data_IF_491637351820
#
_entry.id   IF_491637351820
#
_cell.length_a   1.000
_cell.length_b   1.000
_cell.length_c   1.000
_cell.angle_alpha   90.00
_cell.angle_beta   90.00
_cell.angle_gamma   90.00
#
_symmetry.space_group_name_H-M   'P 1'
#
loop_
_entity.id
_entity.type
_entity.pdbx_description
1 polymer ?
#
# COMPACT_ATOMS: atom_id res chain seq x y z
N UNK A 1 6.13 17.12 15.16
CA UNK A 1 5.93 16.69 13.48
C UNK A 1 6.55 15.17 13.80
N UNK A 2 5.74 14.58 13.33
CA UNK A 2 5.79 12.94 12.86
C UNK A 2 6.67 12.94 11.97
N UNK A 3 7.36 11.51 12.11
CA UNK A 3 8.52 11.06 10.84
C UNK A 3 7.71 10.40 10.33
N UNK A 4 7.28 10.07 8.91
CA UNK A 4 6.53 9.06 8.39
C UNK A 4 7.78 8.46 7.09
N UNK A 5 7.79 7.75 6.97
CA UNK A 5 8.84 6.82 6.01
C UNK A 5 7.92 6.27 5.04
N UNK A 6 8.29 6.60 3.86
CA UNK A 6 7.76 6.24 2.48
C UNK A 6 8.92 5.88 1.58
N UNK A 7 7.98 4.89 0.60
CA UNK A 7 8.89 4.60 -1.16
C UNK A 7 8.33 5.53 -1.61
N UNK A 8 9.16 5.89 -2.30
CA UNK A 8 8.99 7.00 -3.62
C UNK A 8 8.63 8.62 -3.07
N UNK A 9 8.79 9.46 -3.49
CA UNK A 9 8.90 11.31 -3.37
C UNK A 9 7.47 11.74 -3.02
N UNK A 10 7.96 12.80 -2.94
CA UNK A 10 6.43 13.97 -2.97
C UNK A 10 5.77 13.98 -3.94
N UNK A 11 4.21 13.77 -3.97
CA UNK A 11 3.56 13.87 -4.95
C UNK A 11 2.97 12.32 -5.22
N UNK A 12 4.21 11.28 -4.53
CA UNK A 12 3.30 9.70 -4.87
C UNK A 12 2.28 9.13 -4.45
N UNK A 13 1.60 8.70 -4.28
CA UNK A 13 0.76 7.80 -3.58
C UNK A 13 0.72 7.63 -2.23
N UNK A 14 2.27 7.15 -1.94
CA UNK A 14 2.44 6.96 -0.70
C UNK A 14 2.63 8.46 -0.03
N UNK A 15 2.79 9.12 -0.46
CA UNK A 15 2.59 10.57 0.11
C UNK A 15 1.01 11.09 0.45
N UNK A 16 0.49 10.66 -1.26
CA UNK A 16 -1.12 11.69 -0.56
C UNK A 16 -1.76 10.50 0.55
N UNK A 17 -1.40 9.06 0.21
CA UNK A 17 -2.26 8.55 1.63
C UNK A 17 -1.71 8.53 3.07
N UNK A 18 -0.63 9.84 3.51
CA UNK A 18 0.18 9.62 4.08
C UNK A 18 -0.26 10.77 4.86
N UNK A 19 -0.40 12.17 4.26
CA UNK A 19 -1.46 13.26 4.59
C UNK A 19 -2.65 12.99 4.60
N UNK A 20 -3.27 11.89 3.38
CA UNK A 20 -4.67 11.61 4.09
C UNK A 20 -4.77 10.80 5.64
N UNK A 21 -4.38 10.01 5.76
CA UNK A 21 -4.11 9.19 7.00
C UNK A 21 -4.15 10.32 8.14
N UNK A 22 -2.59 10.87 8.16
CA UNK A 22 -2.37 11.88 9.18
C UNK A 22 -3.15 13.10 9.37
N UNK A 23 -4.23 12.81 8.79
CA UNK A 23 -5.07 14.43 8.20
C UNK A 23 -5.33 15.32 9.63
N UNK A 24 -4.48 16.35 9.78
CA UNK A 24 -4.95 17.53 10.65
C UNK A 24 -3.34 17.64 11.76
N UNK A 25 -2.71 16.52 11.04
CA UNK A 25 -0.83 16.48 11.91
C UNK A 25 0.45 17.25 10.82
N UNK A 26 0.91 17.46 11.73
CA UNK A 26 1.97 17.50 11.09
C UNK A 26 3.18 16.82 11.06
N UNK A 27 3.35 16.17 9.13
CA UNK A 27 4.22 15.29 9.28
C UNK A 27 5.18 15.96 8.79
N UNK A 28 6.53 14.79 8.64
CA UNK A 28 8.23 15.19 7.84
C UNK A 28 8.32 13.79 7.02
N UNK A 29 8.00 13.64 5.87
CA UNK A 29 8.11 12.94 4.94
C UNK A 29 10.06 12.55 4.83
N UNK A 30 9.82 11.01 4.94
CA UNK A 30 11.23 10.04 5.12
C UNK A 30 10.58 9.26 3.82
N UNK A 31 11.22 9.98 2.31
CA UNK A 31 11.09 9.22 1.13
C UNK A 31 12.40 8.48 1.00
N UNK A 32 12.36 7.59 0.85
CA UNK A 32 12.93 6.41 0.31
C UNK A 32 12.75 5.59 -0.78
N UNK A 33 14.01 5.22 -1.60
CA UNK A 33 14.04 4.91 -2.82
C UNK A 33 13.23 3.43 -2.61
N UNK A 34 13.49 2.06 -1.96
CA UNK A 34 12.88 0.86 -1.85
C UNK A 34 12.01 0.96 -0.60
N UNK A 35 11.14 -0.53 -0.31
CA UNK A 35 10.44 -0.36 0.97
C UNK A 35 11.47 -1.32 2.18
N UNK A 36 12.65 -1.74 1.40
CA UNK A 36 13.52 -2.01 2.50
C UNK A 36 14.20 -0.92 3.06
N UNK A 37 14.42 -0.03 2.41
CA UNK A 37 14.96 1.27 3.35
C UNK A 37 13.45 1.61 4.11
N UNK A 38 12.72 1.91 4.01
CA UNK A 38 11.16 2.11 4.53
C UNK A 38 11.24 1.15 5.73
N UNK A 39 11.95 0.27 5.80
CA UNK A 39 11.66 -0.69 7.06
C UNK A 39 12.91 -0.47 7.64
N UNK A 40 13.96 -0.06 6.73
CA UNK A 40 15.23 0.17 7.88
C UNK A 40 15.10 1.43 8.79
N UNK A 41 14.54 2.19 8.51
CA UNK A 41 14.14 3.72 8.79
C UNK A 41 13.61 3.51 9.98
N UNK A 42 12.50 2.56 10.18
CA UNK A 42 12.07 1.91 11.68
C UNK A 42 12.44 1.20 12.36
N UNK A 43 13.48 0.47 12.07
CA UNK A 43 14.36 -0.23 12.90
C UNK A 43 15.39 0.74 13.61
N UNK A 44 15.86 1.63 12.84
CA UNK A 44 16.96 2.58 13.14
C UNK A 44 16.29 4.24 13.98
N UNK A 45 14.86 4.31 13.69
CA UNK A 45 13.95 5.18 14.79
C UNK A 45 13.10 5.15 14.87
N UNK A 46 12.71 4.46 16.57
CA UNK A 46 11.53 4.02 16.78
C UNK A 46 10.14 4.92 16.70
N UNK A 47 10.40 6.14 16.67
CA UNK A 47 9.53 7.46 16.45
C UNK A 47 9.40 7.21 15.35
N UNK A 48 9.67 6.82 14.66
CA UNK A 48 9.13 6.84 12.65
C UNK A 48 8.51 5.57 12.77
N UNK A 49 7.35 6.12 12.05
CA UNK A 49 6.08 5.28 11.20
C UNK A 49 6.29 5.07 9.64
N UNK A 50 5.96 4.24 9.41
CA UNK A 50 5.44 4.06 8.13
C UNK A 50 4.43 3.37 7.06
N UNK A 51 4.40 3.75 6.32
CA UNK A 51 3.20 3.76 5.33
C UNK A 51 3.35 2.93 4.06
N UNK A 52 2.72 1.72 4.26
CA UNK A 52 3.46 0.70 3.27
C UNK A 52 2.53 -0.06 2.46
N UNK A 53 2.35 0.13 0.81
CA UNK A 53 1.48 -0.23 0.44
C UNK A 53 1.54 -1.88 0.44
N UNK A 54 0.02 -2.61 0.41
CA UNK A 54 0.23 -4.18 0.49
C UNK A 54 -0.94 -4.40 -0.74
N UNK A 55 -1.49 -3.96 -1.40
CA UNK A 55 -2.67 -4.51 -2.35
C UNK A 55 -3.15 -3.23 -2.91
N UNK A 56 -2.80 -3.60 -4.01
CA UNK A 56 -3.91 -2.53 -5.49
C UNK A 56 -5.25 -3.60 -6.00
N UNK A 57 -6.32 -3.50 -6.20
CA UNK A 57 -7.23 -4.02 -6.20
C UNK A 57 -7.63 -4.23 -7.43
N UNK A 58 -6.10 -4.33 -8.90
CA UNK A 58 -6.26 -4.37 -9.76
C UNK A 58 -4.98 -5.19 -10.08
N UNK A 59 -3.84 -4.79 -9.84
CA UNK A 59 -1.67 -5.49 -9.46
C UNK A 59 -2.07 -6.37 -8.59
N UNK A 60 -3.23 -6.35 -7.72
CA UNK A 60 -3.17 -7.70 -6.92
C UNK A 60 -2.38 -7.46 -5.66
N UNK A 61 -1.81 -8.08 -5.01
CA UNK A 61 -1.09 -8.14 -3.47
C UNK A 61 0.42 -8.01 -3.98
N UNK A 62 1.22 -7.13 -2.89
CA UNK A 62 2.74 -6.63 -2.82
C UNK A 62 3.20 -7.88 -2.38
N UNK A 63 3.51 -9.06 -2.29
CA UNK A 63 4.27 -9.71 -1.85
C UNK A 63 5.08 -9.80 -1.12
N UNK A 64 6.10 -9.32 -1.37
CA UNK A 64 7.49 -8.79 -0.91
C UNK A 64 7.29 -7.58 0.32
N UNK A 65 6.39 -7.17 0.29
CA UNK A 65 5.89 -6.56 1.50
C UNK A 65 5.30 -7.02 2.66
N UNK A 66 4.61 -7.86 2.10
CA UNK A 66 4.20 -9.25 3.42
C UNK A 66 5.25 -9.77 3.64
N UNK A 67 6.33 -10.08 3.14
CA UNK A 67 7.68 -10.25 3.71
C UNK A 67 8.56 -9.88 4.72
N UNK A 68 8.74 -8.48 4.16
CA UNK A 68 9.29 -7.76 5.12
C UNK A 68 8.70 -7.07 6.09
N UNK A 69 7.47 -7.01 6.22
CA UNK A 69 6.45 -6.97 7.22
C UNK A 69 6.71 -7.96 8.07
N UNK A 70 6.17 -9.04 7.94
CA UNK A 70 6.77 -10.20 9.11
C UNK A 70 7.92 -10.31 9.82
N UNK A 71 8.98 -10.35 8.26
CA UNK A 71 10.55 -10.55 9.09
C UNK A 71 10.86 -9.22 9.73
N UNK A 72 10.12 -7.95 9.77
CA UNK A 72 10.50 -6.82 10.16
C UNK A 72 10.34 -6.43 11.92
N UNK A 73 9.54 -7.59 12.78
CA UNK A 73 9.18 -6.87 14.08
C UNK A 73 8.47 -5.89 13.93
N UNK A 74 7.63 -5.08 12.74
CA UNK A 74 6.95 -4.16 13.69
C UNK A 74 5.62 -4.92 13.24
N UNK A 75 4.79 -3.78 13.80
CA UNK A 75 3.24 -4.14 14.02
C UNK A 75 2.40 -2.57 13.46
N UNK A 76 1.23 -3.21 12.66
CA UNK A 76 0.15 -2.76 12.15
C UNK A 76 -0.67 -1.70 13.24
N UNK A 77 -0.69 -0.30 13.11
CA UNK A 77 -1.46 0.35 13.42
C UNK A 77 -2.76 0.58 13.00
N UNK A 78 -2.54 0.91 11.85
CA UNK A 78 -3.68 1.43 10.89
C UNK A 78 -3.53 0.60 9.55
N UNK A 79 -4.77 1.51 8.68
CA UNK A 79 -4.95 1.20 7.64
C UNK A 79 -5.82 1.82 6.90
N UNK A 80 -5.03 2.89 5.17
CA UNK A 80 -5.32 3.46 4.61
C UNK A 80 -6.36 3.15 2.95
N UNK A 81 -6.82 3.03 2.38
CA UNK A 81 -7.65 2.42 1.19
C UNK A 81 -7.58 4.08 0.36
N UNK A 82 -6.62 3.98 -0.68
CA UNK A 82 -6.56 5.47 -1.44
C UNK A 82 -6.80 5.13 -2.61
N UNK A 83 -8.38 5.81 -3.44
CA UNK A 83 -8.14 5.66 -4.49
C UNK A 83 -7.04 5.81 -5.46
N UNK A 84 -6.57 5.56 -6.54
CA UNK A 84 -5.47 5.56 -7.78
C UNK A 84 -6.23 5.89 -8.50
N UNK A 85 -6.26 7.73 -8.63
CA UNK A 85 -6.33 8.37 -10.32
C UNK A 85 -4.94 9.04 -10.51
N UNK A 86 -5.14 8.78 -11.79
CA UNK A 86 -4.16 9.78 -13.01
C UNK A 86 -4.23 10.52 -13.76
N UNK A 87 -3.42 11.41 -13.77
CA UNK A 87 -3.45 12.72 -14.18
C UNK A 87 -2.33 12.56 -15.64
N UNK A 88 -2.26 12.97 -16.71
CA UNK A 88 -1.54 13.53 -17.63
C UNK A 88 -1.18 14.60 -17.65
N UNK A 89 0.17 15.52 -17.22
CA UNK A 89 0.63 16.54 -17.12
C UNK A 89 2.01 17.02 -17.63
N UNK A 90 2.43 18.08 -18.28
CA UNK A 90 3.19 19.11 -18.85
C UNK A 90 4.04 19.55 -18.27
N UNK A 91 5.12 20.95 -18.49
CA UNK A 91 5.16 21.55 -18.13
C UNK A 91 4.30 22.86 -18.80
N UNK A 92 4.43 24.07 -18.05
CA UNK A 92 2.95 24.96 -18.52
C UNK A 92 3.12 25.83 -19.67
N UNK A 93 3.93 26.01 -20.12
CA UNK A 93 4.57 26.11 -21.71
C UNK A 93 3.99 25.45 -23.14
N UNK A 94 4.03 23.99 -22.80
CA UNK A 94 3.61 22.80 -23.56
C UNK A 94 2.23 22.62 -23.70
N UNK A 95 1.73 22.47 -24.62
CA UNK A 95 0.15 21.84 -24.78
C UNK A 95 -0.26 20.59 -25.68
N UNK A 96 -0.97 19.66 -25.78
CA UNK A 96 -1.50 18.49 -26.15
C UNK A 96 -0.72 18.71 -27.41
N UNK A 97 -0.52 19.72 -28.74
CA UNK A 97 -0.18 19.24 -29.87
C UNK A 97 1.77 18.99 -29.53
N UNK A 98 1.97 19.57 -28.41
CA UNK A 98 3.71 19.66 -28.43
C UNK A 98 4.10 18.36 -28.06
N UNK A 99 3.23 17.57 -27.07
CA UNK A 99 3.52 15.98 -26.46
C UNK A 99 3.80 14.94 -27.55
N UNK A 100 4.99 14.32 -27.19
CA UNK A 100 5.32 13.43 -28.48
C UNK A 100 5.88 12.17 -27.92
N UNK A 101 5.98 12.26 -25.59
CA UNK A 101 6.42 11.31 -25.34
C UNK A 101 5.84 11.40 -23.76
N UNK A 102 5.45 10.08 -22.93
CA UNK A 102 4.96 10.28 -22.09
C UNK A 102 5.57 9.10 -21.06
N UNK A 103 5.91 9.66 -19.72
CA UNK A 103 6.74 9.05 -18.70
C UNK A 103 6.34 8.52 -17.93
N UNK A 104 5.84 7.25 -17.06
CA UNK A 104 5.31 6.62 -15.99
C UNK A 104 6.05 5.41 -15.80
N UNK A 105 5.56 5.07 -14.04
CA UNK A 105 5.72 3.73 -13.82
C UNK A 105 5.07 3.12 -13.89
N UNK A 106 5.91 1.57 -15.42
CA UNK A 106 5.02 0.94 -15.93
C UNK A 106 3.72 0.26 -15.38
N UNK A 107 3.08 -0.17 -13.89
CA UNK A 107 1.51 -0.04 -13.66
C UNK A 107 0.66 1.19 -14.14
N UNK A 108 1.23 2.26 -14.16
CA UNK A 108 0.29 3.26 -14.05
C UNK A 108 0.07 3.48 -15.83
N UNK A 109 0.58 3.26 -16.33
CA UNK A 109 0.82 2.99 -18.19
C UNK A 109 0.19 2.14 -18.39
N UNK A 110 0.52 1.18 -17.49
CA UNK A 110 -0.65 -0.15 -18.21
C UNK A 110 -2.32 0.25 -17.64
N UNK A 111 -2.06 0.71 -16.35
CA UNK A 111 -3.50 1.46 -15.84
C UNK A 111 -4.54 2.66 -17.19
N UNK A 112 -3.07 3.50 -17.78
CA UNK A 112 -3.85 4.04 -18.72
C UNK A 112 -4.17 3.57 -20.21
N UNK A 113 -3.91 2.43 -20.26
CA UNK A 113 -3.62 1.43 -21.52
C UNK A 113 -4.60 2.31 -22.86
N UNK A 114 -5.99 2.44 -22.08
CA UNK A 114 -6.87 2.81 -23.11
C UNK A 114 -7.13 4.18 -23.45
N UNK A 115 -6.58 5.15 -22.80
CA UNK A 115 -6.14 6.35 -22.41
C UNK A 115 -5.11 6.64 -23.94
N UNK A 116 -4.00 6.09 -23.48
CA UNK A 116 -2.94 6.00 -24.41
C UNK A 116 -2.90 5.54 -25.82
N UNK A 117 -3.94 4.53 -26.07
CA UNK A 117 -4.00 3.82 -27.48
C UNK A 117 -5.03 4.55 -28.11
N UNK A 118 -5.38 5.91 -27.72
CA UNK A 118 -5.76 7.09 -28.24
C UNK A 118 -4.80 8.17 -28.50
N UNK A 119 -3.74 8.18 -28.20
CA UNK A 119 -2.73 8.96 -28.58
C UNK A 119 -1.92 8.32 -29.03
N UNK A 120 -1.26 7.51 -30.18
CA UNK A 120 -0.69 6.65 -30.80
C UNK A 120 0.85 7.27 -31.48
N UNK A 121 0.90 8.99 -31.72
CA UNK A 121 1.98 9.72 -31.58
C UNK A 121 2.74 9.90 -30.57
N UNK A 122 2.19 9.42 -29.09
CA UNK A 122 2.62 9.53 -27.95
C UNK A 122 4.02 8.39 -27.95
N UNK A 123 5.55 8.78 -27.91
CA UNK A 123 5.92 6.95 -27.45
C UNK A 123 6.00 7.43 -26.09
N UNK A 124 5.81 6.22 -25.33
CA UNK A 124 5.36 5.93 -24.26
C UNK A 124 6.53 5.03 -23.67
N UNK A 125 7.19 6.36 -22.41
CA UNK A 125 8.54 5.56 -21.56
C UNK A 125 8.23 5.28 -20.36
N UNK A 126 8.82 4.28 -19.97
CA UNK A 126 8.72 3.13 -18.70
C UNK A 126 9.89 4.14 -17.88
N UNK A 127 9.29 4.53 -16.28
CA UNK A 127 10.48 4.94 -15.25
C UNK A 127 10.07 4.45 -13.94
N UNK A 128 10.99 4.67 -13.14
CA UNK A 128 10.99 3.91 -11.68
C UNK A 128 9.74 4.64 -10.79
N UNK A 129 9.61 5.75 -11.13
CA UNK A 129 8.49 6.41 -10.04
C UNK A 129 7.55 6.84 -10.72
N UNK A 130 5.94 6.93 -10.43
CA UNK A 130 5.06 8.02 -11.23
C UNK A 130 5.22 9.42 -10.77
N UNK A 131 5.71 10.01 -10.16
CA UNK A 131 5.76 11.73 -9.72
C UNK A 131 7.15 12.38 -9.99
N UNK A 132 8.28 11.10 -9.99
CA UNK A 132 9.67 11.16 -10.12
C UNK A 132 9.17 11.45 -11.59
N UNK A 133 8.72 10.90 -12.60
CA UNK A 133 8.76 11.51 -14.04
C UNK A 133 8.54 13.08 -13.93
N UNK A 134 7.28 13.27 -13.23
CA UNK A 134 6.87 14.80 -13.28
C UNK A 134 7.83 15.68 -12.65
N UNK A 135 8.67 15.06 -11.38
CA UNK A 135 9.68 15.51 -10.81
C UNK A 135 11.13 16.16 -12.14
N UNK A 136 11.20 14.97 -12.81
CA UNK A 136 12.74 14.77 -13.75
C UNK A 136 11.86 15.52 -14.97
N UNK A 137 10.50 15.73 -15.67
CA UNK A 137 10.50 16.99 -16.61
C UNK A 137 10.37 18.41 -15.78
N UNK A 138 10.08 18.58 -15.24
CA UNK A 138 10.06 20.09 -14.22
C UNK A 138 11.65 20.95 -13.99
N UNK A 139 12.28 19.21 -13.26
CA UNK A 139 13.55 19.60 -12.62
C UNK A 139 14.57 19.99 -13.89
N UNK A 140 14.44 19.09 -15.48
CA UNK A 140 15.23 19.22 -16.38
C UNK A 140 14.60 20.23 -17.44
N UNK A 141 13.57 20.73 -17.59
CA UNK A 141 12.43 21.40 -18.30
C UNK A 141 12.32 20.46 -19.91
N UNK A 142 12.28 19.39 -19.42
CA UNK A 142 12.10 18.74 -20.74
C UNK A 142 11.09 19.36 -21.74
N UNK A 143 11.03 19.74 -22.67
CA UNK A 143 10.03 20.17 -23.69
C UNK A 143 9.58 19.11 -24.43
N UNK A 144 8.08 19.14 -24.81
CA UNK A 144 7.45 17.72 -24.94
C UNK A 144 7.09 16.41 -24.18
N UNK A 145 7.50 16.39 -23.37
CA UNK A 145 7.59 15.42 -22.57
C UNK A 145 6.14 15.53 -21.66
N UNK A 146 5.57 14.81 -21.51
CA UNK A 146 4.24 14.22 -20.31
C UNK A 146 4.49 13.60 -19.13
N UNK A 147 4.32 13.74 -18.01
CA UNK A 147 3.67 12.71 -16.72
C UNK A 147 2.66 12.10 -16.55
N UNK A 148 2.64 11.11 -16.21
CA UNK A 148 1.11 10.61 -15.66
C UNK A 148 1.39 10.22 -14.37
N UNK A 149 0.68 10.42 -13.19
CA UNK A 149 0.97 10.86 -11.88
C UNK A 149 -0.62 11.40 -11.31
N UNK A 150 -0.54 11.33 -10.06
CA UNK A 150 -1.37 11.87 -9.52
C UNK A 150 -1.75 13.37 -9.66
N UNK A 151 -2.58 13.92 -9.71
CA UNK A 151 -2.83 15.88 -9.82
C UNK A 151 -2.26 16.28 -9.09
N UNK A 152 -1.81 15.73 -8.08
CA UNK A 152 -1.63 16.86 -6.90
C UNK A 152 -0.02 16.98 -6.76
N UNK A 153 0.57 15.90 -7.71
CA UNK A 153 2.29 16.43 -8.17
C UNK A 153 2.41 17.37 -9.18
N UNK A 154 1.03 18.18 -9.59
CA UNK A 154 1.39 18.93 -10.76
C UNK A 154 1.53 20.15 -9.90
N UNK A 155 0.97 20.49 -8.42
CA UNK A 155 1.13 21.71 -7.71
C UNK A 155 2.68 21.65 -6.84
N UNK A 156 3.10 20.49 -6.58
CA UNK A 156 4.88 20.26 -6.41
C UNK A 156 5.72 20.92 -7.24
N UNK A 157 5.08 20.23 -8.45
CA UNK A 157 6.70 20.54 -9.22
C UNK A 157 6.17 21.62 -10.39
N UNK A 158 4.92 22.39 -10.26
CA UNK A 158 4.84 23.46 -11.28
C UNK A 158 4.56 23.31 -12.60
N UNK A 159 3.60 21.75 -13.05
CA UNK A 159 3.45 21.33 -13.94
C UNK A 159 2.08 21.81 -14.59
N UNK A 160 1.60 21.62 -15.66
CA UNK A 160 0.09 22.10 -15.76
C UNK A 160 -0.54 20.61 -16.37
N UNK A 161 -1.68 20.48 -15.46
CA UNK A 161 -2.36 19.41 -16.04
C UNK A 161 -3.08 19.35 -16.90
N UNK A 162 -3.26 18.27 -17.97
CA UNK A 162 -4.01 18.10 -19.08
C UNK A 162 -5.13 17.89 -19.39
N UNK A 163 -5.02 16.52 -18.43
CA UNK A 163 -6.75 15.99 -18.25
C UNK A 163 -6.31 15.06 -16.63
N UNK A 164 -7.15 14.71 -16.37
CA UNK A 164 -7.66 14.21 -15.18
C UNK A 164 -8.40 12.90 -15.16
N UNK A 165 -8.17 11.63 -14.15
CA UNK A 165 -9.01 10.51 -14.71
C UNK A 165 -8.70 9.50 -16.04
N UNK A 166 -7.36 9.82 -16.41
CA UNK A 166 -7.32 9.48 -17.50
C UNK A 166 -6.70 7.33 -17.41
N UNK A 167 -7.32 6.81 -15.78
CA UNK A 167 -7.08 5.51 -16.06
C UNK A 167 -8.53 4.77 -16.40
N UNK A 168 -8.03 3.69 -16.98
CA UNK A 168 -9.13 2.73 -17.66
C UNK A 168 -10.35 2.08 -16.84
N UNK A 169 -9.63 2.06 -15.67
CA UNK A 169 -10.47 1.24 -14.14
C UNK A 169 -10.66 2.15 -13.17
N UNK A 170 -12.09 2.79 -13.20
CA UNK A 170 -12.18 4.10 -11.84
C UNK A 170 -12.40 3.05 -10.79
N UNK A 171 -12.27 1.76 -10.85
CA UNK A 171 -12.63 1.27 -9.28
C UNK A 171 -11.16 1.06 -9.14
N UNK A 172 -9.84 1.39 -8.99
CA UNK A 172 -8.60 1.12 -8.80
C UNK A 172 -8.00 1.90 -7.38
N UNK A 173 -7.91 0.93 -6.14
CA UNK A 173 -7.38 1.29 -5.12
C UNK A 173 -6.09 0.69 -4.39
N UNK A 174 -5.12 1.20 -3.86
CA UNK A 174 -4.56 0.61 -3.03
C UNK A 174 -4.69 0.61 -1.81
N UNK A 175 -4.71 -0.43 -1.03
CA UNK A 175 -4.53 -0.42 0.19
C UNK A 175 -2.97 -0.68 1.15
N UNK A 176 -2.90 0.54 1.68
CA UNK A 176 -1.55 1.13 2.58
C UNK A 176 -1.77 0.70 3.87
N UNK A 177 -0.76 0.15 4.73
CA UNK A 177 -0.28 -0.33 6.16
C UNK A 177 -0.28 0.39 6.92
N UNK A 178 -0.09 1.38 8.05
CA UNK A 178 0.50 2.07 8.62
C UNK A 178 1.72 1.25 10.28
N UNK A 179 2.88 1.29 10.02
CA UNK A 179 3.41 0.77 10.83
C UNK A 179 4.05 1.21 11.95
N UNK A 180 4.75 0.99 12.85
CA UNK A 180 5.48 1.18 13.80
C UNK A 180 6.25 0.33 14.54
N UNK A 181 7.25 0.68 15.27
CA UNK A 181 8.02 -0.68 16.31
C UNK A 181 6.62 -0.49 17.51
N UNK A 182 6.84 -1.87 17.78
CA UNK A 182 5.28 -2.35 19.37
C UNK A 182 5.73 -1.20 20.12
N UNK A 183 6.55 -0.87 20.90
CA UNK A 183 7.22 0.12 22.11
C UNK A 183 5.81 1.17 21.79
N UNK A 184 5.88 1.43 20.25
CA UNK A 184 4.82 2.74 19.96
C UNK A 184 2.99 2.95 20.19
N UNK A 185 3.18 1.21 19.42
CA UNK A 185 1.85 1.07 19.08
C UNK A 185 0.68 1.42 19.90
N UNK A 186 0.87 1.55 21.44
CA UNK A 186 -0.59 1.51 22.02
C UNK A 186 -0.76 3.45 22.13
N UNK A 187 0.50 4.16 21.50
CA UNK A 187 -0.14 5.59 21.38
C UNK A 187 -0.18 5.50 20.01
N UNK A 188 -0.81 5.09 19.04
CA UNK A 188 -1.25 5.24 17.96
C UNK A 188 -2.22 4.86 17.43
N UNK A 189 -2.65 3.76 18.34
CA UNK A 189 -4.32 3.24 17.92
C UNK A 189 -5.28 3.37 18.91
N UNK A 190 -6.36 3.70 19.10
CA UNK A 190 -7.25 3.60 20.31
C UNK A 190 -8.00 2.15 20.02
N UNK A 191 -7.34 1.68 21.36
CA UNK A 191 -7.92 0.14 21.38
C UNK A 191 -9.46 -0.11 21.28
N UNK A 192 -9.99 1.04 21.69
CA UNK A 192 -11.67 0.81 21.96
C UNK A 192 -12.36 0.85 20.31
N UNK A 193 -11.56 1.20 19.19
CA UNK A 193 -11.94 1.36 17.99
C UNK A 193 -11.49 -0.34 16.92
N UNK A 194 -10.45 -0.53 17.89
CA UNK A 194 -10.06 -1.96 17.11
C UNK A 194 -10.87 -3.32 16.96
N UNK A 195 -11.40 -3.24 15.46
CA UNK A 195 -12.39 -3.83 14.89
C UNK A 195 -11.92 -4.50 13.53
N UNK A 196 -10.61 -4.71 13.11
CA UNK A 196 -9.64 -5.38 12.11
C UNK A 196 -8.28 -5.90 12.92
N UNK A 197 -7.96 -6.98 12.24
CA UNK A 197 -6.41 -8.57 12.44
C UNK A 197 -5.85 -8.24 11.36
N UNK A 198 -4.75 -8.28 11.18
CA UNK A 198 -3.71 -9.28 10.36
C UNK A 198 -2.37 -10.15 11.09
N UNK A 199 -2.41 -11.38 10.02
CA UNK A 199 -1.99 -12.23 10.80
C UNK A 199 -1.63 -12.80 10.13
N UNK A 200 0.24 -13.47 10.39
CA UNK A 200 0.39 -15.21 9.36
C UNK A 200 0.81 -16.13 10.23
N UNK A 201 0.25 -17.79 9.69
CA UNK A 201 0.57 -18.81 10.52
C UNK A 201 0.73 -19.88 9.39
N UNK A 202 1.27 -20.79 10.06
CA UNK A 202 2.03 -22.32 9.13
C UNK A 202 0.79 -23.09 9.92
N UNK A 203 1.00 -23.84 8.77
CA UNK A 203 -0.41 -25.58 9.17
C UNK A 203 0.89 -26.80 9.20
N UNK A 204 -0.24 -27.60 9.71
CA UNK A 204 0.64 -29.07 9.77
C UNK A 204 0.34 -29.30 7.87
N UNK A 205 1.16 -29.95 7.50
CA UNK A 205 0.93 -30.25 6.19
C UNK A 205 -0.11 -31.71 5.87
N UNK A 206 -1.25 -31.54 6.11
CA UNK A 206 -2.28 -32.44 6.81
C UNK A 206 -3.67 -31.95 5.92
N UNK A 207 -4.17 -33.13 5.35
CA UNK A 207 -5.62 -32.93 4.91
C UNK A 207 -6.51 -31.68 5.83
N UNK A 208 -7.33 -31.30 5.65
CA UNK A 208 -8.16 -30.64 6.09
C UNK A 208 -8.04 -29.75 6.75
N UNK A 209 -6.55 -29.33 7.21
CA UNK A 209 -5.81 -28.23 8.40
C UNK A 209 -6.47 -26.52 7.88
N UNK A 210 -6.73 -26.22 7.15
CA UNK A 210 -6.73 -25.09 6.73
C UNK A 210 -8.36 -24.87 6.43
N UNK A 211 -8.70 -25.83 6.36
CA UNK A 211 -10.44 -26.04 6.68
C UNK A 211 -10.49 -25.53 8.03
N UNK A 212 -10.36 -26.47 8.49
CA UNK A 212 -10.74 -26.38 10.36
C UNK A 212 -10.30 -25.05 10.67
N UNK A 213 -9.30 -24.47 10.53
CA UNK A 213 -8.79 -23.38 10.48
C UNK A 213 -10.38 -22.00 9.88
N UNK A 214 -10.76 -22.07 9.00
CA UNK A 214 -11.53 -21.38 8.55
C UNK A 214 -13.28 -21.84 9.11
N UNK A 215 -13.23 -22.96 9.78
CA UNK A 215 -14.40 -23.33 10.23
C UNK A 215 -14.09 -23.03 11.68
N UNK A 216 -13.32 -22.53 12.83
CA UNK A 216 -13.02 -22.02 14.11
C UNK A 216 -13.80 -20.45 13.24
N UNK A 217 -12.88 -19.41 12.56
CA UNK A 217 -12.97 -18.62 12.18
C UNK A 217 -14.84 -17.85 11.96
N UNK A 218 -15.17 -18.86 11.34
CA UNK A 218 -16.57 -18.67 11.01
C UNK A 218 -17.80 -19.41 12.11
N UNK A 219 -17.11 -20.35 13.14
CA UNK A 219 -18.07 -20.36 14.02
C UNK A 219 -18.25 -19.30 15.29
N UNK A 220 -16.98 -18.38 14.88
CA UNK A 220 -16.65 -17.33 15.75
C UNK A 220 -17.35 -15.77 15.36
N UNK A 221 -17.67 -15.92 13.93
CA UNK A 221 -18.30 -15.18 13.06
C UNK A 221 -17.43 -13.98 12.72
N UNK A 222 -16.51 -14.24 12.68
CA UNK A 222 -15.19 -13.34 12.10
C UNK A 222 -15.55 -13.52 10.74
N UNK A 223 -15.27 -12.09 10.01
CA UNK A 223 -15.14 -11.71 8.36
C UNK A 223 -14.05 -11.87 7.82
N UNK A 224 -13.44 -12.63 7.23
CA UNK A 224 -12.26 -13.50 6.47
C UNK A 224 -12.54 -12.48 5.07
N UNK A 225 -11.81 -11.05 5.53
CA UNK A 225 -11.32 -10.24 4.37
C UNK A 225 -10.21 -10.56 3.18
N UNK A 226 -9.22 -11.14 3.75
CA UNK A 226 -8.28 -11.45 3.04
C UNK A 226 -8.02 -12.55 3.78
N UNK A 227 -7.00 -13.15 2.24
CA UNK A 227 -6.59 -14.73 2.35
C UNK A 227 -5.62 -14.71 1.10
N UNK A 228 -4.16 -15.28 1.53
CA UNK A 228 -2.81 -14.87 0.84
C UNK A 228 -1.85 -16.33 1.53
N UNK A 229 -1.47 -16.95 0.18
CA UNK A 229 -0.68 -18.22 0.71
C UNK A 229 0.97 -17.62 0.18
N UNK A 230 1.79 -17.82 0.86
CA UNK A 230 3.44 -18.01 0.39
C UNK A 230 3.78 -19.26 0.92
N UNK A 231 4.77 -19.57 -0.47
CA UNK A 231 5.64 -20.65 -0.06
C UNK A 231 6.77 -20.44 0.83
N UNK A 232 6.87 -21.27 2.31
CA UNK A 232 8.45 -21.27 3.08
C UNK A 232 9.28 -21.82 1.86
N UNK A 233 10.19 -20.69 1.99
CA UNK A 233 11.35 -20.45 1.55
C UNK A 233 12.10 -22.25 2.37
N UNK A 234 12.80 -22.97 1.77
CA UNK A 234 13.59 -23.67 1.89
C UNK A 234 12.49 -25.11 2.93
N UNK A 235 11.62 -24.90 2.53
CA UNK A 235 9.96 -26.17 2.99
C UNK A 235 9.89 -26.62 1.71
N UNK A 236 9.99 -27.57 1.01
CA UNK A 236 8.97 -28.03 0.09
C UNK A 236 7.26 -28.24 0.48
N UNK A 237 6.82 -27.10 -0.85
CA UNK A 237 5.49 -27.56 -1.07
C UNK A 237 4.71 -27.21 0.76
N UNK A 238 5.52 -26.89 1.53
CA UNK A 238 4.87 -25.87 2.80
C UNK A 238 4.55 -24.58 2.59
N UNK A 239 3.15 -23.91 2.97
CA UNK A 239 2.94 -22.74 3.02
C UNK A 239 2.49 -22.01 4.06
N UNK A 240 2.27 -20.28 4.39
CA UNK A 240 2.43 -19.56 5.26
C UNK A 240 1.10 -18.78 4.45
N UNK A 241 0.31 -18.61 5.79
CA UNK A 241 -0.97 -17.88 5.12
C UNK A 241 -1.17 -16.63 6.10
N UNK A 242 -1.51 -15.69 5.57
CA UNK A 242 -1.49 -14.51 5.92
C UNK A 242 -3.08 -13.91 5.57
N UNK A 243 -3.77 -13.33 6.49
CA UNK A 243 -5.28 -13.44 6.78
C UNK A 243 -5.17 -11.91 7.84
N UNK A 244 -6.71 -11.37 6.90
CA UNK A 244 -6.65 -10.40 7.72
C UNK A 244 -8.40 -10.77 8.09
N UNK A 245 -9.17 -10.12 9.24
CA UNK A 245 -9.94 -10.85 9.87
C UNK A 245 -10.62 -9.28 9.97
N UNK A 246 -12.38 -9.40 9.93
CA UNK A 246 -12.81 -8.02 10.44
C UNK A 246 -13.75 -8.64 11.41
N UNK A 247 -14.20 -7.64 12.94
CA UNK A 247 -14.73 -7.93 13.40
C UNK A 247 -15.76 -7.01 14.31
N UNK A 248 -16.44 -7.02 15.43
CA UNK A 248 -17.21 -5.96 15.69
C UNK A 248 -17.61 -6.35 17.23
N UNK A 249 -16.96 -7.44 17.61
CA UNK A 249 -17.02 -8.20 18.99
C UNK A 249 -15.34 -8.70 19.35
N UNK A 250 -14.47 -7.72 20.09
CA UNK A 250 -13.16 -8.01 20.25
C UNK A 250 -13.00 -9.23 21.08
N UNK A 251 -13.56 -9.28 21.89
CA UNK A 251 -13.93 -10.81 23.01
C UNK A 251 -14.06 -12.20 22.62
N UNK A 252 -14.64 -11.81 21.23
CA UNK A 252 -15.27 -12.98 20.19
C UNK A 252 -13.99 -13.12 19.52
N UNK A 253 -13.36 -12.30 19.17
CA UNK A 253 -12.26 -12.27 18.45
C UNK A 253 -10.96 -12.82 19.14
N UNK A 254 -10.79 -12.60 20.50
CA UNK A 254 -9.66 -13.15 20.78
C UNK A 254 -9.67 -14.12 21.70
N UNK A 255 -11.06 -15.24 21.53
CA UNK A 255 -11.76 -16.26 22.08
C UNK A 255 -11.57 -16.94 20.92
N UNK A 256 -11.79 -16.72 19.20
CA UNK A 256 -11.43 -17.58 17.89
C UNK A 256 -9.69 -17.33 17.71
N UNK A 257 -8.70 -16.35 18.24
CA UNK A 257 -7.72 -16.09 18.41
C UNK A 257 -7.15 -17.71 19.09
N UNK A 258 -7.57 -17.60 20.27
CA UNK A 258 -7.26 -18.69 21.66
C UNK A 258 -7.31 -20.40 21.21
N UNK A 259 -8.30 -20.14 20.21
CA UNK A 259 -8.95 -21.71 19.18
C UNK A 259 -8.19 -22.16 18.38
N UNK A 260 -7.81 -20.73 17.41
CA UNK A 260 -7.01 -21.81 16.38
C UNK A 260 -5.33 -21.59 16.53
N UNK A 261 -5.08 -20.97 17.64
CA UNK A 261 -3.48 -21.30 18.13
C UNK A 261 -2.75 -22.30 18.32
N UNK A 262 -3.62 -23.31 18.81
CA UNK A 262 -2.97 -24.57 18.87
C UNK A 262 -3.23 -25.56 17.33
N UNK A 263 -3.91 -25.41 16.76
CA UNK A 263 -4.29 -25.82 14.83
C UNK A 263 -2.93 -25.24 14.20
N UNK A 264 -2.23 -24.59 14.62
CA UNK A 264 -0.96 -23.73 13.95
C UNK A 264 -0.04 -24.30 14.41
N UNK A 265 0.92 -24.02 13.44
CA UNK A 265 2.80 -24.48 13.70
C UNK A 265 3.02 -23.24 14.17
N UNK A 266 2.70 -22.13 13.61
CA UNK A 266 3.64 -20.95 14.10
C UNK A 266 2.03 -19.98 13.54
N UNK A 267 1.86 -19.04 14.87
CA UNK A 267 0.60 -17.71 14.69
C UNK A 267 1.86 -16.65 14.97
N UNK A 268 1.48 -15.18 14.51
CA UNK A 268 2.13 -14.47 14.32
C UNK A 268 0.88 -13.35 14.60
N UNK A 269 0.71 -12.15 15.37
CA UNK A 269 -0.56 -11.15 14.84
C UNK A 269 0.95 -10.18 14.27
N UNK A 270 0.37 -9.25 13.41
CA UNK A 270 1.03 -8.52 12.67
C UNK A 270 0.62 -7.23 13.06
N UNK A 271 -0.75 -7.20 13.80
CA UNK A 271 -1.59 -6.01 14.28
C UNK A 271 -2.78 -5.93 14.40
N UNK A 272 -3.70 -5.60 15.27
CA UNK A 272 -4.71 -4.92 15.61
C UNK A 272 -5.27 -3.30 15.70
N UNK A 273 -6.10 -3.14 14.57
CA UNK A 273 -6.14 -1.97 14.14
C UNK A 273 -7.71 -1.81 13.67
N UNK A 274 -8.24 -0.40 13.88
CA UNK A 274 -9.17 0.25 13.10
C UNK A 274 -9.23 -0.22 11.76
N UNK A 275 -10.57 -0.86 11.00
CA UNK A 275 -10.19 -0.76 9.48
C UNK A 275 -10.63 0.25 9.23
N UNK A 276 -9.80 0.22 8.04
CA UNK A 276 -9.21 2.12 7.62
C UNK A 276 -10.41 2.62 6.34
N UNK A 277 -10.92 3.65 6.29
CA UNK A 277 -11.54 4.51 5.69
C UNK A 277 -11.25 4.51 4.41
N UNK A 278 -12.01 4.40 3.46
CA UNK A 278 -12.11 4.95 1.70
C UNK A 278 -12.01 6.37 1.70
N UNK A 279 -10.66 7.06 1.34
CA UNK A 279 -10.36 8.12 0.81
C UNK A 279 -10.75 8.19 -1.24
N UNK A 280 -11.69 8.93 -1.63
CA UNK A 280 -11.80 9.63 -3.00
C UNK A 280 -10.30 10.20 -3.38
#
# INVERSE_FOLDING_TARGET
MKRVAIQGIKGSFHDIASHRFFAGEDIELICCDTFEEVFQHLHDDKDTVALVAIENTIAGSLLHNYELLRDSGMTIVGEHKLRISHSIMCLPEDDWDDISEVNSHPVALMQCRDFLSHHPGMKVVEVADTAGAAADISRKTLRGHAAICHRDAANIYGMKVLQEGIETNKHNFTRFLVLCNPDKATNLRDVRRVNKSSMVFTLPHEEGSLSAILSVLSFYKLNLTKIQSLPIIGKEWQYMFYIDLSFNDYTRYRQAINAITPLTRELKLLGEYENGQQSI
#
